data_IF_359912727855
#
_entry.id   IF_359912727855
#
_cell.length_a   1.000
_cell.length_b   1.000
_cell.length_c   1.000
_cell.angle_alpha   90.00
_cell.angle_beta   90.00
_cell.angle_gamma   90.00
#
_symmetry.space_group_name_H-M   'P 1'
#
loop_
_entity.id
_entity.type
_entity.pdbx_description
1 polymer ?
#
# COMPACT_ATOMS: atom_id res chain seq x y z
N UNK A 1 29.54 -64.73 -27.08
CA UNK A 1 28.64 -63.50 -27.35
C UNK A 1 28.55 -62.23 -25.81
N UNK A 2 29.44 -61.77 -25.65
CA UNK A 2 29.66 -60.78 -24.68
C UNK A 2 29.18 -59.91 -24.58
N UNK A 3 28.36 -59.53 -23.30
CA UNK A 3 27.53 -58.31 -22.78
C UNK A 3 28.51 -57.82 -22.06
N UNK A 4 29.82 -56.39 -22.18
CA UNK A 4 30.37 -55.42 -21.66
C UNK A 4 30.42 -55.05 -20.05
N UNK A 5 30.95 -54.97 -18.86
CA UNK A 5 30.68 -54.29 -17.86
C UNK A 5 31.47 -52.71 -18.34
N UNK A 6 30.70 -51.69 -17.02
CA UNK A 6 31.41 -50.51 -16.85
C UNK A 6 32.80 -49.85 -16.53
N UNK A 7 32.88 -49.11 -17.55
CA UNK A 7 34.28 -48.44 -16.42
C UNK A 7 34.19 -46.40 -17.09
N UNK A 8 34.14 -46.05 -15.59
CA UNK A 8 34.21 -44.51 -15.38
C UNK A 8 35.37 -43.78 -16.21
N UNK A 9 34.75 -42.71 -16.66
CA UNK A 9 35.87 -41.39 -16.14
C UNK A 9 35.48 -40.39 -15.27
N UNK A 10 35.79 -39.93 -14.13
CA UNK A 10 36.12 -39.02 -13.83
C UNK A 10 37.09 -37.82 -14.96
N UNK A 11 36.34 -36.99 -15.38
CA UNK A 11 37.34 -36.16 -15.58
C UNK A 11 36.86 -34.76 -16.21
N UNK A 12 36.66 -33.77 -15.45
CA UNK A 12 36.59 -32.41 -16.17
C UNK A 12 35.58 -31.90 -16.97
N UNK A 13 34.57 -31.13 -16.17
CA UNK A 13 34.42 -29.72 -16.51
C UNK A 13 33.45 -29.14 -15.06
N UNK A 14 34.03 -28.35 -14.62
CA UNK A 14 32.85 -27.00 -13.37
C UNK A 14 32.22 -26.67 -14.19
N UNK A 15 31.09 -26.88 -13.33
CA UNK A 15 29.97 -25.52 -13.72
C UNK A 15 29.71 -25.22 -12.17
N UNK A 16 30.02 -24.19 -11.59
CA UNK A 16 29.62 -23.85 -10.37
C UNK A 16 28.03 -23.15 -10.06
N UNK A 17 27.41 -24.60 -9.89
CA UNK A 17 26.14 -24.05 -9.70
C UNK A 17 25.41 -23.27 -8.44
N UNK A 18 25.87 -21.82 -8.48
CA UNK A 18 25.62 -20.87 -7.87
C UNK A 18 24.70 -21.06 -7.32
N UNK A 19 23.52 -21.61 -6.35
CA UNK A 19 22.07 -21.84 -6.10
C UNK A 19 21.55 -20.47 -6.27
N UNK A 20 20.95 -20.08 -6.81
CA UNK A 20 20.16 -18.43 -6.40
C UNK A 20 19.66 -18.81 -5.38
N UNK A 21 19.84 -17.82 -4.44
CA UNK A 21 19.29 -17.60 -3.13
C UNK A 21 17.48 -17.71 -3.40
N UNK A 22 16.76 -18.71 -2.75
CA UNK A 22 15.58 -19.20 -3.09
C UNK A 22 14.24 -17.60 -2.96
N UNK A 23 14.63 -16.33 -2.10
CA UNK A 23 14.60 -15.35 -2.38
C UNK A 23 14.73 -14.46 -3.00
N UNK A 24 15.95 -14.51 -4.37
CA UNK A 24 15.91 -13.79 -5.48
C UNK A 24 15.21 -14.76 -6.62
N UNK A 25 14.89 -15.86 -6.47
CA UNK A 25 13.73 -16.63 -7.50
C UNK A 25 12.61 -16.01 -7.26
N UNK A 26 12.36 -15.69 -6.28
CA UNK A 26 10.56 -15.72 -5.94
C UNK A 26 9.90 -14.11 -5.67
N UNK A 27 11.47 -13.44 -6.21
CA UNK A 27 11.21 -11.71 -6.97
C UNK A 27 11.05 -11.86 -8.70
N UNK A 28 12.02 -12.32 -9.00
CA UNK A 28 12.03 -12.95 -10.54
C UNK A 28 9.82 -12.83 -10.99
N UNK A 29 9.75 -14.28 -10.10
CA UNK A 29 8.24 -14.09 -10.41
C UNK A 29 7.32 -12.88 -10.19
N UNK A 30 7.42 -12.48 -9.02
CA UNK A 30 6.47 -11.01 -8.75
C UNK A 30 6.78 -10.08 -10.03
N UNK A 31 8.23 -9.77 -10.74
CA UNK A 31 8.56 -8.69 -11.68
C UNK A 31 7.71 -9.34 -13.20
N UNK A 32 7.55 -10.64 -13.31
CA UNK A 32 6.70 -11.19 -13.94
C UNK A 32 5.79 -10.82 -14.20
N UNK A 33 4.80 -11.30 -12.34
CA UNK A 33 3.76 -11.18 -12.93
C UNK A 33 2.80 -9.44 -12.89
N UNK A 34 3.75 -8.83 -12.53
CA UNK A 34 3.20 -7.37 -12.70
C UNK A 34 3.66 -6.82 -13.98
N UNK A 35 4.48 -7.72 -14.75
CA UNK A 35 4.69 -7.43 -16.74
C UNK A 35 3.64 -7.96 -16.97
N UNK A 36 2.87 -8.95 -17.07
CA UNK A 36 2.11 -9.87 -17.61
C UNK A 36 0.44 -8.65 -17.26
N UNK A 37 0.28 -8.66 -15.83
CA UNK A 37 -0.64 -7.63 -15.22
C UNK A 37 -0.52 -6.11 -16.32
N UNK A 38 0.24 -5.80 -16.81
CA UNK A 38 0.55 -4.41 -17.23
C UNK A 38 0.64 -4.61 -18.79
N UNK A 39 0.99 -5.81 -19.23
CA UNK A 39 0.39 -6.12 -20.54
C UNK A 39 -0.87 -6.90 -20.97
N UNK A 40 -1.88 -7.30 -19.93
CA UNK A 40 -2.93 -7.99 -19.92
C UNK A 40 -3.85 -6.23 -20.11
N UNK A 41 -3.47 -5.86 -19.07
CA UNK A 41 -4.30 -4.31 -19.03
C UNK A 41 -4.39 -3.27 -20.06
N UNK A 42 -3.07 -3.25 -20.73
CA UNK A 42 -2.57 -2.36 -21.98
C UNK A 42 -3.64 -2.66 -22.87
N UNK A 43 -3.74 -4.11 -23.13
CA UNK A 43 -4.44 -4.61 -24.55
C UNK A 43 -6.37 -4.08 -23.90
N UNK A 44 -6.31 -3.63 -22.99
CA UNK A 44 -7.71 -3.52 -22.73
C UNK A 44 -8.11 -1.75 -23.43
N UNK A 45 -9.49 -1.69 -23.94
CA UNK A 45 -9.60 -0.60 -24.08
C UNK A 45 -9.92 0.94 -23.31
N UNK A 46 -9.98 0.49 -22.10
CA UNK A 46 -10.13 1.33 -20.89
C UNK A 46 -8.94 1.67 -20.15
N UNK A 47 -7.93 1.05 -20.34
CA UNK A 47 -6.77 1.25 -20.05
C UNK A 47 -6.41 2.82 -19.75
N UNK A 48 -6.08 3.49 -21.10
CA UNK A 48 -6.31 5.06 -21.14
C UNK A 48 -7.16 5.80 -20.58
N UNK A 49 -8.35 5.04 -19.96
CA UNK A 49 -9.27 6.41 -19.09
C UNK A 49 -9.13 5.88 -17.41
N UNK A 50 -8.12 5.04 -17.32
CA UNK A 50 -8.06 4.25 -16.05
C UNK A 50 -5.96 5.31 -15.39
N UNK A 51 -5.13 4.95 -16.16
CA UNK A 51 -4.24 5.65 -16.64
C UNK A 51 -3.70 7.08 -17.38
N UNK A 52 -3.36 7.82 -16.71
CA UNK A 52 -2.51 8.96 -17.56
C UNK A 52 -1.53 8.66 -18.21
N UNK A 53 -1.24 9.40 -19.32
CA UNK A 53 0.07 9.74 -19.67
C UNK A 53 1.13 9.82 -19.29
N UNK A 54 1.52 10.04 -18.05
CA UNK A 54 2.34 10.39 -17.22
C UNK A 54 2.84 8.93 -16.00
N UNK A 55 1.59 8.72 -16.01
CA UNK A 55 1.52 6.81 -15.29
C UNK A 55 1.73 6.01 -16.11
N UNK A 56 1.29 6.08 -17.61
CA UNK A 56 1.79 5.25 -18.46
C UNK A 56 3.20 4.95 -19.09
N UNK A 57 3.74 6.43 -19.16
CA UNK A 57 5.19 6.81 -19.49
C UNK A 57 5.99 6.04 -18.54
N UNK A 58 5.48 6.06 -16.89
CA UNK A 58 6.23 5.75 -16.04
C UNK A 58 6.18 3.81 -15.81
N UNK A 59 4.80 3.34 -15.88
CA UNK A 59 5.03 2.14 -16.42
C UNK A 59 6.09 1.53 -17.41
N UNK A 60 5.87 2.20 -18.67
CA UNK A 60 7.31 1.94 -19.57
C UNK A 60 8.37 1.70 -19.27
N UNK A 61 9.00 3.19 -18.60
CA UNK A 61 10.26 2.89 -17.69
C UNK A 61 10.53 1.87 -16.53
N UNK A 62 9.54 1.80 -16.18
CA UNK A 62 9.33 0.56 -14.97
C UNK A 62 9.60 -0.80 -16.06
N UNK A 63 8.90 -0.90 -16.72
CA UNK A 63 9.65 -2.53 -17.58
C UNK A 63 11.07 -2.34 -18.11
N UNK A 64 11.45 -1.21 -18.28
CA UNK A 64 12.90 -1.38 -18.86
C UNK A 64 14.22 -1.16 -18.07
N UNK A 65 14.17 -1.38 -16.54
CA UNK A 65 14.39 -1.55 -15.23
C UNK A 65 15.30 -2.53 -15.71
N UNK A 66 16.84 -2.68 -14.66
CA UNK A 66 16.91 -3.94 -14.45
C UNK A 66 16.20 -4.72 -13.61
N UNK A 67 16.76 -6.17 -13.88
CA UNK A 67 15.55 -7.31 -12.76
C UNK A 67 16.07 -6.74 -11.35
N UNK A 68 17.38 -6.41 -11.33
CA UNK A 68 17.80 -6.46 -9.47
C UNK A 68 17.06 -4.61 -9.31
N UNK A 69 16.42 -3.66 -10.03
CA UNK A 69 15.85 -2.82 -9.56
C UNK A 69 14.85 -3.18 -9.71
N UNK A 70 14.11 -3.52 -10.63
CA UNK A 70 12.64 -4.08 -10.23
C UNK A 70 12.21 -4.76 -9.10
N UNK A 71 13.37 -6.02 -8.74
CA UNK A 71 13.09 -6.81 -7.42
C UNK A 71 13.42 -5.81 -5.95
N UNK A 72 14.63 -4.69 -6.32
CA UNK A 72 14.45 -3.80 -5.30
C UNK A 72 13.23 -2.53 -4.91
N UNK A 73 11.92 -2.41 -6.22
CA UNK A 73 10.86 -1.80 -6.01
C UNK A 73 9.80 -2.60 -5.32
N UNK A 74 9.58 -4.13 -5.93
CA UNK A 74 8.87 -5.01 -5.11
C UNK A 74 8.86 -5.52 -4.12
N UNK A 75 10.52 -5.32 -3.47
CA UNK A 75 10.41 -5.23 -1.68
C UNK A 75 10.31 -4.25 -1.09
N UNK A 76 10.57 -3.27 -1.51
CA UNK A 76 9.77 -1.52 -1.55
C UNK A 76 8.55 -1.41 -1.17
N UNK A 77 7.90 -1.92 -2.08
CA UNK A 77 6.48 -2.29 -2.31
C UNK A 77 5.46 -2.64 -0.81
N UNK A 78 4.78 -2.28 -0.38
CA UNK A 78 4.27 -2.32 0.80
C UNK A 78 4.55 -2.56 2.02
N UNK A 79 5.91 -2.28 2.18
CA UNK A 79 6.91 -1.65 3.45
C UNK A 79 5.79 -0.69 4.05
N UNK A 80 5.50 -1.02 5.60
CA UNK A 80 5.31 0.39 6.38
C UNK A 80 6.66 1.17 6.37
N UNK A 81 7.65 1.33 6.55
CA UNK A 81 8.76 2.41 6.21
C UNK A 81 9.32 2.90 5.20
N UNK A 82 8.64 3.63 5.03
CA UNK A 82 8.83 4.45 3.73
C UNK A 82 10.26 5.54 3.62
N UNK A 83 11.30 5.47 4.63
CA UNK A 83 12.61 6.03 4.73
C UNK A 83 13.42 5.18 4.92
N UNK A 84 14.80 5.27 3.94
CA UNK A 84 15.37 3.94 3.92
C UNK A 84 17.06 4.16 4.26
N UNK A 85 17.44 3.87 4.75
CA UNK A 85 19.31 4.60 5.18
C UNK A 85 19.89 3.44 4.40
N UNK A 86 21.39 3.79 3.73
CA UNK A 86 21.76 2.67 3.21
C UNK A 86 22.17 1.68 3.28
N UNK A 87 22.23 1.62 4.54
CA UNK A 87 22.61 0.17 5.65
C UNK A 87 21.28 -0.81 5.58
N UNK A 88 20.58 -0.07 5.31
CA UNK A 88 18.91 -1.11 5.25
C UNK A 88 18.37 -1.19 4.18
N UNK A 89 18.67 -0.77 2.95
CA UNK A 89 19.12 -1.52 1.74
C UNK A 89 19.77 -2.72 1.15
N UNK A 90 21.00 -2.82 2.42
CA UNK A 90 21.82 -4.09 2.27
C UNK A 90 21.08 -5.16 2.95
N UNK A 91 20.25 -4.48 4.08
CA UNK A 91 19.09 -6.05 4.47
C UNK A 91 18.46 -6.42 3.51
N UNK A 92 17.79 -5.71 2.98
CA UNK A 92 16.84 -5.79 1.90
C UNK A 92 17.18 -6.45 0.89
N UNK A 93 18.48 -6.40 -0.03
CA UNK A 93 19.06 -7.42 -1.11
C UNK A 93 20.50 -7.16 -0.76
N UNK A 94 21.12 -8.35 -0.02
CA UNK A 94 22.48 -8.20 -0.07
C UNK A 94 23.14 -7.69 -1.25
N UNK A 95 23.20 -7.69 -2.34
CA UNK A 95 24.04 -7.49 -3.56
C UNK A 95 23.43 -6.27 -4.10
N UNK A 96 22.77 -5.04 -3.63
CA UNK A 96 22.11 -4.11 -4.06
C UNK A 96 23.00 -3.17 -4.81
N UNK A 97 23.12 -3.16 -6.22
CA UNK A 97 24.23 -1.63 -6.35
C UNK A 97 23.73 -0.36 -6.36
N UNK A 98 25.44 0.32 -6.62
CA UNK A 98 24.57 1.94 -6.81
C UNK A 98 23.83 2.72 -7.78
N UNK A 99 24.17 1.46 -8.74
CA UNK A 99 23.11 1.13 -9.97
C UNK A 99 22.15 1.38 -9.68
N UNK A 100 21.34 0.35 -8.58
CA UNK A 100 20.30 0.34 -8.63
C UNK A 100 19.40 1.02 -7.91
N UNK A 101 20.11 2.07 -7.21
CA UNK A 101 19.54 3.57 -6.72
C UNK A 101 19.91 4.80 -7.65
N UNK A 102 20.82 4.55 -8.61
CA UNK A 102 20.58 5.30 -9.54
C UNK A 102 19.27 5.33 -10.50
N UNK A 103 19.00 3.98 -10.85
CA UNK A 103 17.97 3.55 -11.88
C UNK A 103 16.58 4.14 -11.21
N UNK A 104 16.41 3.60 -9.62
CA UNK A 104 15.41 4.08 -8.79
C UNK A 104 14.80 5.73 -8.78
N UNK A 105 15.93 5.92 -8.94
CA UNK A 105 16.03 7.40 -8.86
C UNK A 105 15.65 8.05 -10.33
N UNK A 106 16.36 7.91 -11.29
CA UNK A 106 16.12 8.39 -12.37
C UNK A 106 15.05 8.11 -13.24
N UNK A 107 13.64 6.99 -12.46
CA UNK A 107 12.77 6.33 -12.39
C UNK A 107 11.66 7.32 -11.45
N UNK A 108 12.27 7.94 -10.64
CA UNK A 108 11.73 9.26 -9.70
C UNK A 108 10.89 8.00 -8.09
N UNK A 109 11.05 6.85 -8.66
CA UNK A 109 10.56 5.76 -7.58
C UNK A 109 11.12 6.03 -6.25
N UNK A 110 12.13 6.43 -5.81
CA UNK A 110 12.98 6.83 -4.99
C UNK A 110 13.24 8.94 -5.13
N UNK A 111 13.63 9.23 -4.01
CA UNK A 111 13.73 10.20 -4.09
C UNK A 111 15.01 10.81 -2.41
N UNK A 112 15.95 11.51 -2.52
CA UNK A 112 16.22 12.22 -1.27
C UNK A 112 15.75 13.49 -0.87
N UNK A 113 14.81 14.26 -1.62
CA UNK A 113 13.99 15.43 -1.49
C UNK A 113 13.30 15.42 -0.02
N UNK A 114 12.91 15.57 0.82
CA UNK A 114 12.45 14.85 2.00
C UNK A 114 11.55 16.46 2.12
N UNK A 115 11.24 17.21 1.30
CA UNK A 115 10.58 18.29 1.52
C UNK A 115 9.17 18.24 1.25
N UNK A 116 8.79 17.44 0.65
CA UNK A 116 7.21 16.97 0.12
C UNK A 116 6.65 16.40 1.49
N UNK A 117 7.49 15.41 2.45
CA UNK A 117 6.71 14.39 3.06
C UNK A 117 6.23 15.28 4.58
N UNK A 118 4.99 15.10 5.03
CA UNK A 118 5.15 15.58 6.70
C UNK A 118 5.78 15.46 7.34
N UNK A 119 5.84 16.32 8.41
CA UNK A 119 6.91 16.38 9.72
C UNK A 119 6.37 15.24 10.34
N UNK A 120 5.19 14.70 10.68
CA UNK A 120 4.40 13.12 11.12
C UNK A 120 5.96 11.99 10.95
N UNK A 121 5.78 11.80 9.20
CA UNK A 121 6.12 10.23 8.69
C UNK A 121 7.98 10.93 8.99
N UNK A 122 8.03 12.16 8.80
CA UNK A 122 10.00 12.13 9.33
C UNK A 122 10.00 12.13 10.61
N UNK A 123 9.48 12.23 11.65
CA UNK A 123 9.50 12.12 12.88
C UNK A 123 9.58 10.67 12.97
N UNK A 124 8.74 9.83 12.28
CA UNK A 124 8.38 8.55 12.43
C UNK A 124 9.48 7.62 11.98
N UNK A 125 10.76 7.99 11.21
CA UNK A 125 11.42 7.63 10.50
C UNK A 125 13.26 7.67 11.39
N UNK A 126 13.25 8.52 12.46
CA UNK A 126 14.31 8.41 13.03
C UNK A 126 14.24 7.45 14.65
N UNK A 127 15.06 7.18 14.33
CA UNK A 127 15.85 6.16 15.87
C UNK A 127 16.26 6.69 16.42
N UNK A 128 16.14 5.77 18.01
CA UNK A 128 16.32 6.60 19.11
C UNK A 128 17.06 7.88 19.53
N UNK A 129 18.76 7.85 19.39
CA UNK A 129 19.58 8.19 19.22
C UNK A 129 19.06 9.98 18.38
N UNK A 130 18.72 10.09 17.27
CA UNK A 130 18.16 11.03 16.62
C UNK A 130 17.02 12.06 17.18
N UNK A 131 15.98 11.09 17.66
CA UNK A 131 14.88 11.63 18.33
C UNK A 131 15.96 12.26 20.16
N UNK A 132 16.84 11.45 20.58
CA UNK A 132 17.42 12.39 21.37
C UNK A 132 17.91 13.82 21.13
N UNK A 133 18.63 13.66 20.21
CA UNK A 133 19.22 14.79 19.27
C UNK A 133 18.47 16.16 19.13
N UNK A 134 17.10 15.67 18.32
CA UNK A 134 15.99 16.53 18.70
C UNK A 134 15.43 17.27 20.04
N UNK A 135 15.66 16.10 20.80
CA UNK A 135 14.63 16.46 22.01
C UNK A 135 15.77 17.39 22.53
N UNK A 136 17.33 17.42 22.78
CA UNK A 136 18.06 18.17 23.04
C UNK A 136 17.97 19.54 23.07
N UNK A 137 18.25 19.45 20.74
CA UNK A 137 17.53 20.92 20.61
C UNK A 137 16.33 21.75 20.59
N UNK A 138 15.67 20.96 21.59
CA UNK A 138 14.08 21.76 21.40
C UNK A 138 13.79 21.81 23.33
N UNK A 139 15.23 21.32 23.97
CA UNK A 139 15.15 21.92 25.55
C UNK A 139 13.82 20.69 25.66
N UNK A 140 13.27 19.94 25.26
CA UNK A 140 12.53 19.15 26.34
C UNK A 140 13.14 18.50 27.67
N UNK A 141 12.27 18.50 28.74
CA UNK A 141 13.26 18.16 29.93
C UNK A 141 12.51 16.48 30.27
N UNK A 142 13.23 16.23 30.41
CA UNK A 142 12.96 14.80 31.51
C UNK A 142 12.68 13.68 29.71
N UNK A 143 13.49 14.28 28.64
CA UNK A 143 13.05 13.18 27.43
C UNK A 143 14.06 12.25 27.33
N UNK A 144 15.12 11.44 28.03
CA UNK A 144 15.51 10.29 28.22
C UNK A 144 14.51 9.00 28.72
N UNK A 145 13.24 9.72 30.14
CA UNK A 145 12.26 8.55 30.08
C UNK A 145 11.08 8.43 29.32
N UNK A 146 10.86 9.19 28.73
CA UNK A 146 9.96 9.22 27.64
C UNK A 146 10.04 7.76 26.81
N UNK A 147 8.71 7.11 26.47
CA UNK A 147 9.16 6.47 25.14
C UNK A 147 9.25 6.85 24.15
N UNK A 148 9.36 5.92 22.72
CA UNK A 148 9.70 6.07 21.67
C UNK A 148 8.50 7.08 21.08
N UNK A 149 6.91 6.41 21.53
CA UNK A 149 5.34 7.34 21.00
C UNK A 149 5.35 8.40 21.71
N UNK A 150 5.57 8.60 22.72
CA UNK A 150 5.53 9.49 23.68
C UNK A 150 6.60 11.18 23.15
N UNK A 151 7.41 10.26 23.15
CA UNK A 151 8.66 11.46 22.71
C UNK A 151 8.28 11.97 21.28
N UNK A 152 7.54 11.41 20.18
CA UNK A 152 7.45 11.12 18.84
C UNK A 152 6.38 12.89 18.81
N UNK A 153 5.27 12.42 19.79
CA UNK A 153 4.08 12.74 19.91
C UNK A 153 4.38 14.30 21.17
N UNK A 154 5.29 14.52 22.10
CA UNK A 154 5.98 15.45 22.86
C UNK A 154 6.69 16.28 21.58
N UNK A 155 7.58 15.98 20.66
CA UNK A 155 8.28 16.85 19.34
C UNK A 155 6.66 17.46 18.45
N UNK A 156 6.50 16.80 17.99
CA UNK A 156 5.01 17.52 17.58
C UNK A 156 4.94 18.16 17.87
N UNK A 157 3.72 17.93 18.92
CA UNK A 157 3.60 19.25 19.89
C UNK A 157 4.08 20.30 20.05
N UNK A 158 5.29 20.42 20.47
CA UNK A 158 6.57 21.66 20.75
C UNK A 158 6.90 21.82 19.31
N UNK A 159 6.65 21.26 18.16
CA UNK A 159 7.27 21.99 17.18
C UNK A 159 5.41 23.17 16.81
N UNK A 160 4.78 22.79 17.08
CA UNK A 160 3.51 23.26 16.95
C UNK A 160 3.10 24.46 17.41
N UNK A 161 4.00 24.31 19.34
CA UNK A 161 3.61 25.14 20.18
C UNK A 161 5.17 26.31 19.85
N UNK A 162 4.83 27.23 19.65
CA UNK A 162 6.31 27.78 19.04
C UNK A 162 6.90 28.35 20.81
N UNK A 163 7.94 28.22 21.20
CA UNK A 163 8.40 28.40 22.61
C UNK A 163 9.63 29.89 22.05
N UNK A 164 9.50 29.93 20.57
CA UNK A 164 10.60 30.87 20.31
C UNK A 164 10.43 31.82 19.96
N UNK A 165 8.98 31.92 19.47
CA UNK A 165 8.54 33.21 19.00
C UNK A 165 8.39 34.49 19.43
N UNK A 166 7.95 34.37 20.88
CA UNK A 166 8.63 35.06 22.26
C UNK A 166 9.81 36.04 22.18
N UNK A 167 10.75 35.65 21.69
CA UNK A 167 11.96 36.00 21.49
C UNK A 167 13.07 36.80 20.28
N UNK A 168 12.56 36.24 18.84
CA UNK A 168 12.95 36.84 18.06
C UNK A 168 12.06 37.20 16.54
N UNK A 169 11.54 38.43 16.53
CA UNK A 169 10.46 38.95 15.75
C UNK A 169 11.23 38.51 14.36
N UNK A 170 11.34 37.30 14.07
CA UNK A 170 11.07 36.65 12.77
C UNK A 170 9.61 36.00 12.16
N UNK A 171 8.71 35.60 11.68
CA UNK A 171 7.37 34.88 11.22
C UNK A 171 7.80 34.22 9.92
N UNK A 172 8.92 33.41 10.37
CA UNK A 172 9.02 31.77 9.79
C UNK A 172 8.41 30.95 10.82
N UNK A 173 7.79 30.35 10.22
CA UNK A 173 6.80 28.69 10.94
C UNK A 173 7.61 28.09 11.32
N UNK A 174 7.62 27.63 12.54
CA UNK A 174 8.44 26.87 13.81
C UNK A 174 8.44 25.57 13.00
N UNK A 175 7.15 25.22 12.19
CA UNK A 175 7.24 23.84 11.53
C UNK A 175 7.86 23.99 10.18
N UNK A 176 8.44 24.58 9.36
CA UNK A 176 9.11 24.04 8.68
C UNK A 176 10.84 24.51 9.17
N UNK A 177 11.44 25.17 9.59
CA UNK A 177 12.07 24.87 10.80
C UNK A 177 12.45 23.49 11.66
N UNK A 178 11.31 23.24 12.13
CA UNK A 178 11.38 21.67 12.67
C UNK A 178 11.11 20.81 11.51
N UNK A 179 10.45 20.63 10.15
CA UNK A 179 11.02 19.83 9.37
C UNK A 179 12.22 20.10 8.65
N UNK A 180 13.01 20.97 8.79
CA UNK A 180 14.37 21.53 8.35
C UNK A 180 15.05 20.87 9.00
N UNK A 181 15.43 20.75 10.57
CA UNK A 181 16.15 19.88 11.05
C UNK A 181 16.33 18.62 11.19
N UNK A 182 14.90 18.34 10.83
CA UNK A 182 14.77 16.52 10.57
C UNK A 182 15.20 16.32 9.62
N UNK A 183 15.12 16.55 8.20
CA UNK A 183 15.67 17.00 6.74
C UNK A 183 16.78 16.85 6.77
N UNK A 184 17.48 17.48 7.87
CA UNK A 184 19.33 17.72 7.73
C UNK A 184 19.67 16.09 8.90
N UNK A 185 19.21 15.73 9.84
CA UNK A 185 19.26 14.53 9.92
C UNK A 185 19.36 13.06 9.39
N UNK A 186 18.19 13.28 8.94
CA UNK A 186 18.01 12.41 7.50
C UNK A 186 19.04 12.46 6.30
N UNK A 187 19.78 13.39 6.31
CA UNK A 187 20.51 13.38 5.39
C UNK A 187 21.18 12.72 4.52
N UNK A 188 21.24 11.85 3.47
CA UNK A 188 21.51 10.94 2.45
C UNK A 188 20.49 9.63 2.94
N UNK A 189 19.53 9.90 3.52
CA UNK A 189 18.25 9.04 3.40
C UNK A 189 17.55 9.08 2.47
N UNK A 190 16.86 7.81 1.75
CA UNK A 190 15.72 7.65 0.45
C UNK A 190 14.54 7.63 0.84
N UNK A 191 13.30 8.33 0.23
CA UNK A 191 12.12 8.07 1.06
C UNK A 191 11.67 7.25 -0.25
N UNK A 192 10.57 6.45 -0.45
CA UNK A 192 9.69 5.93 -1.28
C UNK A 192 8.74 6.42 -2.20
N UNK A 193 8.61 7.22 -2.95
CA UNK A 193 7.53 7.97 -3.69
C UNK A 193 6.06 7.21 -3.57
N UNK A 194 5.48 7.94 -2.83
CA UNK A 194 4.03 6.76 -2.50
C UNK A 194 3.25 7.02 -4.19
N UNK A 195 3.10 7.61 -4.50
CA UNK A 195 2.68 7.95 -5.88
C UNK A 195 3.02 6.83 -6.86
N UNK A 196 4.13 6.31 -6.71
CA UNK A 196 4.22 5.46 -7.94
C UNK A 196 3.86 3.97 -7.10
N UNK A 197 4.23 3.91 -5.97
CA UNK A 197 3.65 2.66 -4.87
C UNK A 197 2.35 2.25 -5.25
N UNK A 198 1.28 3.83 -5.06
CA UNK A 198 -0.26 3.61 -5.45
C UNK A 198 -0.43 3.42 -7.00
N UNK A 199 0.46 4.18 -8.01
CA UNK A 199 0.20 3.28 -9.28
C UNK A 199 0.33 1.75 -9.16
N UNK A 200 1.28 1.55 -8.60
CA UNK A 200 1.76 -0.20 -8.76
C UNK A 200 0.38 -1.06 -8.17
N UNK A 201 -0.27 -0.64 -7.11
CA UNK A 201 -1.21 -0.64 -6.06
C UNK A 201 -2.39 -1.00 -7.30
N UNK A 202 -2.58 -0.02 -7.99
CA UNK A 202 -4.05 0.37 -9.08
C UNK A 202 -3.72 -1.07 -10.26
N UNK A 203 -3.03 -0.73 -10.40
CA UNK A 203 -2.75 -2.29 -12.02
C UNK A 203 -2.50 -3.41 -10.78
N UNK A 204 -1.92 -4.00 -9.58
CA UNK A 204 -2.26 -5.24 -9.37
C UNK A 204 -3.76 -5.28 -8.33
N UNK A 205 -4.69 -4.53 -7.91
CA UNK A 205 -5.45 -4.45 -7.78
C UNK A 205 -6.60 -4.58 -9.11
N UNK A 206 -6.45 -4.07 -10.10
CA UNK A 206 -7.31 -4.20 -11.39
C UNK A 206 -7.28 -5.93 -11.77
N UNK A 207 -6.07 -6.46 -11.80
CA UNK A 207 -5.95 -7.86 -11.90
C UNK A 207 -6.45 -8.99 -11.35
N UNK A 208 -6.32 -8.38 -9.41
CA UNK A 208 -6.94 -9.09 -8.19
C UNK A 208 -8.09 -8.72 -7.63
N UNK A 209 -9.08 -8.48 -8.68
CA UNK A 209 -10.51 -8.11 -8.26
C UNK A 209 -11.02 -9.69 -7.95
N UNK A 210 -11.70 -9.51 -6.84
CA UNK A 210 -12.59 -10.75 -6.32
C UNK A 210 -11.82 -11.87 -5.56
N UNK A 211 -10.51 -11.83 -5.64
CA UNK A 211 -9.48 -13.11 -4.76
C UNK A 211 -8.97 -12.96 -3.46
N UNK A 212 -10.30 -11.60 -2.88
CA UNK A 212 -10.35 -11.27 -1.80
C UNK A 212 -11.63 -12.29 -0.95
N UNK A 213 -12.44 -12.34 -1.96
CA UNK A 213 -13.84 -13.39 -1.73
C UNK A 213 -13.18 -15.34 -1.72
N UNK A 214 -12.41 -15.55 -2.47
CA UNK A 214 -11.82 -16.72 -2.44
C UNK A 214 -10.77 -17.48 -1.17
N UNK A 215 -10.21 -16.32 -0.38
CA UNK A 215 -9.46 -16.92 0.39
C UNK A 215 -10.12 -16.13 1.41
N UNK A 216 -9.80 -17.04 2.53
CA UNK A 216 -9.95 -16.21 4.54
C UNK A 216 -9.10 -15.02 4.44
N UNK A 217 -9.61 -14.14 4.27
CA UNK A 217 -8.49 -12.90 4.87
C UNK A 217 -8.03 -12.62 6.14
N UNK A 218 -6.80 -12.86 6.30
CA UNK A 218 -6.14 -12.92 6.76
C UNK A 218 -6.46 -11.46 8.13
N UNK A 219 -7.02 -11.64 9.13
CA UNK A 219 -7.36 -10.23 10.61
C UNK A 219 -6.27 -9.91 10.65
N UNK A 220 -5.50 -9.71 9.99
CA UNK A 220 -4.44 -8.58 10.23
C UNK A 220 -3.32 -7.57 9.48
N UNK A 221 -4.24 -8.07 8.15
CA UNK A 221 -4.13 -6.58 7.06
C UNK A 221 -3.95 -5.25 7.37
N UNK A 222 -3.20 -4.39 7.05
CA UNK A 222 -3.27 -3.16 7.23
C UNK A 222 -3.33 -2.02 6.01
N UNK A 223 -2.95 -2.53 5.19
CA UNK A 223 -3.24 -1.98 3.74
C UNK A 223 -3.48 -2.62 2.70
N UNK A 224 -3.92 -2.16 1.24
CA UNK A 224 -3.88 -3.10 0.53
C UNK A 224 -2.77 -3.31 -0.24
N UNK A 225 -1.93 -3.44 0.31
CA UNK A 225 -0.26 -3.55 -0.67
C UNK A 225 -0.19 -4.59 0.40
N UNK A 226 -0.63 -4.80 1.34
CA UNK A 226 -0.73 -5.88 2.44
C UNK A 226 -1.26 -6.95 1.46
N UNK A 227 -2.46 -6.72 1.44
CA UNK A 227 -3.23 -7.76 0.39
C UNK A 227 -2.88 -8.35 -0.83
N UNK A 228 -2.43 -7.11 -1.71
CA UNK A 228 -1.81 -7.78 -2.60
C UNK A 228 -0.47 -8.08 -3.05
N UNK A 229 0.21 -8.26 -1.77
CA UNK A 229 1.35 -8.80 -1.40
C UNK A 229 0.94 -10.44 -1.28
N UNK A 230 -0.21 -10.92 -0.62
CA UNK A 230 -0.66 -12.15 -1.10
C UNK A 230 -1.27 -12.45 -2.45
N UNK A 231 -1.68 -11.46 -2.86
CA UNK A 231 -1.56 -11.95 -4.66
C UNK A 231 -0.66 -12.10 -5.06
N UNK A 232 0.48 -11.48 -5.28
CA UNK A 232 1.59 -12.15 -5.74
C UNK A 232 2.82 -12.90 -5.52
N UNK A 233 2.07 -13.61 -4.14
CA UNK A 233 2.51 -14.76 -3.78
C UNK A 233 1.25 -16.08 -4.31
N UNK A 234 0.34 -15.99 -4.55
CA UNK A 234 -0.38 -16.92 -5.48
C UNK A 234 -0.35 -16.85 -6.73
N UNK A 235 0.35 -16.00 -7.66
CA UNK A 235 0.14 -15.50 -8.59
C UNK A 235 1.37 -16.79 -8.99
N UNK A 236 2.47 -16.06 -8.09
CA UNK A 236 3.35 -17.24 -7.93
C UNK A 236 3.56 -18.43 -8.38
N UNK A 237 2.62 -19.05 -6.94
CA UNK A 237 2.15 -20.27 -7.22
C UNK A 237 1.79 -20.78 -8.67
N UNK A 238 0.97 -20.14 -8.90
CA UNK A 238 0.35 -20.82 -10.44
C UNK A 238 1.51 -20.32 -11.52
N UNK A 239 2.67 -19.57 -11.43
CA UNK A 239 3.37 -19.98 -12.12
C UNK A 239 4.71 -20.77 -12.00
N UNK A 240 4.65 -21.52 -11.06
CA UNK A 240 5.45 -22.61 -10.41
C UNK A 240 4.61 -23.64 -10.79
N UNK A 241 3.31 -23.53 -11.28
CA UNK A 241 2.33 -24.90 -11.73
C UNK A 241 1.89 -25.35 -10.29
N UNK A 242 2.19 -24.68 -8.68
CA UNK A 242 1.71 -25.41 -7.61
C UNK A 242 0.18 -25.18 -7.71
N UNK A 243 -0.32 -24.56 -8.63
CA UNK A 243 -1.54 -24.01 -8.32
C UNK A 243 -1.92 -23.91 -9.81
N UNK A 244 -2.91 -24.68 -10.27
CA UNK A 244 -3.76 -24.44 -11.87
C UNK A 244 -5.11 -24.22 -12.01
N UNK A 245 -5.41 -22.87 -12.42
CA UNK A 245 -6.67 -22.37 -12.80
C UNK A 245 -7.45 -23.61 -13.66
N UNK A 246 -8.70 -23.59 -13.49
CA UNK A 246 -9.78 -24.09 -14.32
C UNK A 246 -9.45 -23.53 -16.16
N UNK A 247 -9.48 -24.59 -16.97
CA UNK A 247 -9.70 -23.74 -18.63
C UNK A 247 -10.87 -22.91 -18.69
N UNK A 248 -10.88 -21.67 -18.88
CA UNK A 248 -12.43 -21.13 -19.43
C UNK A 248 -12.48 -20.21 -20.44
N UNK A 249 -12.96 -19.56 -21.12
CA UNK A 249 -12.69 -18.20 -22.43
C UNK A 249 -13.25 -17.01 -21.77
N UNK A 250 -12.53 -16.01 -21.68
CA UNK A 250 -12.52 -14.72 -21.21
C UNK A 250 -13.69 -14.27 -22.06
N UNK A 251 -14.82 -13.86 -21.80
CA UNK A 251 -16.29 -12.73 -22.27
C UNK A 251 -15.86 -11.80 -21.46
N UNK A 252 -15.54 -10.78 -21.62
CA UNK A 252 -16.12 -9.45 -20.99
C UNK A 252 -17.13 -8.16 -21.60
N UNK A 253 -18.26 -8.30 -21.36
CA UNK A 253 -19.40 -7.33 -21.80
C UNK A 253 -19.72 -6.24 -21.04
N UNK A 254 -19.27 -6.08 -20.00
CA UNK A 254 -19.05 -4.78 -19.03
C UNK A 254 -18.11 -4.17 -18.82
N UNK A 255 -18.08 -2.50 -18.71
CA UNK A 255 -17.06 -2.27 -18.12
C UNK A 255 -17.16 -1.56 -16.53
N UNK A 256 -16.41 -1.98 -15.91
CA UNK A 256 -15.97 -1.68 -14.10
C UNK A 256 -15.91 -0.94 -14.07
N UNK A 257 -14.72 0.03 -14.39
CA UNK A 257 -14.90 0.82 -13.97
C UNK A 257 -14.48 2.54 -15.38
N UNK A 258 -15.30 3.48 -15.69
CA UNK A 258 -15.32 4.00 -16.82
C UNK A 258 -14.20 5.43 -16.71
N UNK A 259 -13.96 5.56 -15.40
CA UNK A 259 -13.12 6.95 -15.31
C UNK A 259 -11.68 6.50 -13.60
N UNK A 260 -10.43 7.14 -13.93
CA UNK A 260 -9.60 6.66 -13.06
C UNK A 260 -10.25 8.01 -11.43
N UNK A 261 -11.41 8.53 -11.60
CA UNK A 261 -12.03 8.80 -10.52
C UNK A 261 -12.49 7.34 -9.52
N UNK A 262 -13.41 6.97 -10.57
CA UNK A 262 -14.64 6.14 -10.05
C UNK A 262 -13.51 4.68 -9.30
N UNK A 263 -12.47 4.21 -10.05
CA UNK A 263 -11.25 3.73 -9.78
C UNK A 263 -11.04 3.80 -8.50
N UNK A 264 -10.34 5.52 -8.07
CA UNK A 264 -9.67 5.59 -7.25
C UNK A 264 -10.53 6.01 -5.45
N UNK A 265 -11.96 6.27 -6.27
CA UNK A 265 -12.94 6.66 -4.84
C UNK A 265 -13.50 5.14 -4.61
N UNK A 266 -13.03 3.58 -5.57
CA UNK A 266 -12.85 2.39 -4.95
C UNK A 266 -12.04 2.08 -3.96
N UNK A 267 -10.66 2.44 -4.58
CA UNK A 267 -9.34 2.15 -3.35
C UNK A 267 -9.12 2.86 -2.18
N UNK A 268 -9.86 4.29 -2.53
CA UNK A 268 -10.73 4.65 -0.78
C UNK A 268 -10.66 4.14 0.00
N UNK A 269 -12.24 3.49 -0.40
CA UNK A 269 -12.85 3.02 0.04
C UNK A 269 -12.67 1.47 0.83
N UNK A 270 -12.31 0.73 -0.21
CA UNK A 270 -11.15 -0.49 -0.02
C UNK A 270 -10.44 -0.28 1.22
N UNK A 271 -9.19 1.23 1.02
CA UNK A 271 -8.62 1.16 2.04
C UNK A 271 -8.95 1.35 3.30
N UNK A 272 -9.93 2.14 3.36
CA UNK A 272 -10.84 2.47 5.29
C UNK A 272 -11.68 0.87 5.25
N UNK A 273 -12.12 0.12 4.61
CA UNK A 273 -12.77 -0.89 5.01
C UNK A 273 -11.58 -1.63 5.80
N UNK A 274 -10.05 -2.11 4.78
CA UNK A 274 -9.08 -2.77 5.27
C UNK A 274 -8.71 -2.50 6.99
N UNK A 275 -8.87 -0.95 7.12
CA UNK A 275 -8.22 -0.39 8.07
C UNK A 275 -8.97 -0.39 9.27
N UNK A 276 -10.65 -0.48 9.11
CA UNK A 276 -11.83 -0.98 9.91
C UNK A 276 -11.61 -2.17 10.25
N UNK A 277 -11.45 -2.98 9.91
CA UNK A 277 -11.18 -4.38 9.96
C UNK A 277 -9.80 -4.74 11.04
N UNK A 278 -9.37 -4.17 10.61
CA UNK A 278 -7.53 -4.04 11.43
C UNK A 278 -7.97 -3.21 12.71
N UNK A 279 -8.56 -2.52 13.06
CA UNK A 279 -8.87 -1.97 14.30
C UNK A 279 -9.73 -2.54 14.75
N UNK A 280 -11.09 -3.13 14.56
CA UNK A 280 -11.93 -4.02 15.19
C UNK A 280 -10.72 -5.20 15.58
N UNK A 281 -9.97 -5.65 15.06
CA UNK A 281 -9.23 -7.00 15.44
C UNK A 281 -8.28 -6.94 16.32
N UNK A 282 -7.55 -5.36 16.42
CA UNK A 282 -6.93 -4.78 17.33
C UNK A 282 -7.60 -4.72 18.81
N UNK A 283 -9.49 -4.42 18.92
CA UNK A 283 -9.86 -3.99 19.90
C UNK A 283 -9.67 -2.61 19.77
N UNK A 284 -9.10 -1.66 18.63
CA UNK A 284 -8.96 -0.18 18.80
C UNK A 284 -9.98 0.61 18.20
N UNK A 285 -10.65 0.03 19.23
CA UNK A 285 -12.44 0.64 18.84
C UNK A 285 -12.75 2.48 18.76
N UNK A 286 -11.91 3.24 19.82
CA UNK A 286 -11.65 4.97 19.93
C UNK A 286 -11.22 5.32 18.66
N UNK A 287 -10.22 4.81 18.14
CA UNK A 287 -9.45 4.84 16.73
C UNK A 287 -10.35 4.38 15.59
N UNK A 288 -11.05 3.72 15.45
CA UNK A 288 -12.16 3.31 14.32
C UNK A 288 -12.83 4.22 14.16
N UNK A 289 -13.47 4.63 15.82
CA UNK A 289 -14.88 5.69 15.45
C UNK A 289 -14.51 6.83 14.88
N UNK A 290 -13.12 7.24 15.70
CA UNK A 290 -12.92 8.91 15.24
C UNK A 290 -12.97 8.78 13.33
N UNK A 291 -11.75 7.59 12.83
CA UNK A 291 -11.95 7.47 11.26
C UNK A 291 -13.32 7.41 10.59
N UNK A 292 -14.58 6.12 11.67
CA UNK A 292 -15.72 6.30 10.55
C UNK A 292 -16.23 7.45 10.95
N UNK A 293 -16.11 8.37 12.12
CA UNK A 293 -16.72 10.07 12.17
C UNK A 293 -16.14 10.60 10.95
N UNK A 294 -15.25 10.81 10.60
CA UNK A 294 -14.46 12.09 9.55
C UNK A 294 -15.04 11.08 8.24
N UNK A 295 -15.80 9.99 7.74
CA UNK A 295 -15.69 9.73 6.53
C UNK A 295 -17.81 9.55 6.59
N UNK A 296 -18.01 9.78 7.47
CA UNK A 296 -19.40 8.89 7.70
C UNK A 296 -20.29 10.03 6.33
N UNK A 297 -20.46 10.98 6.53
CA UNK A 297 -21.22 11.69 5.19
C UNK A 297 -20.84 11.59 4.43
N UNK A 298 -19.05 11.31 3.82
CA UNK A 298 -19.31 10.66 2.19
C UNK A 298 -19.49 9.62 1.83
N UNK A 299 -19.46 8.38 3.37
CA UNK A 299 -20.06 7.04 2.90
C UNK A 299 -21.33 7.09 2.45
N UNK A 300 -22.13 8.02 3.71
CA UNK A 300 -23.60 7.76 2.96
C UNK A 300 -23.83 8.64 2.32
N UNK A 301 -23.38 9.91 1.34
CA UNK A 301 -23.13 10.34 0.50
C UNK A 301 -23.17 9.06 -0.43
N UNK A 302 -22.34 8.59 -0.79
CA UNK A 302 -21.85 7.65 -1.47
C UNK A 302 -22.68 5.77 -2.07
N UNK A 303 -23.59 6.01 -0.68
CA UNK A 303 -24.88 5.32 -0.68
C UNK A 303 -25.89 5.20 -0.88
N UNK A 304 -26.59 6.74 -0.64
CA UNK A 304 -27.69 7.36 -1.12
C UNK A 304 -27.98 7.96 -2.48
N UNK A 305 -26.84 8.33 -2.83
CA UNK A 305 -26.86 9.32 -4.18
C UNK A 305 -26.97 8.13 -5.49
N UNK A 306 -28.25 8.45 -5.98
CA UNK A 306 -28.64 7.48 -7.02
C UNK A 306 -27.68 7.65 -8.84
N UNK A 307 -26.56 8.42 -8.79
CA UNK A 307 -26.00 8.85 -9.98
C UNK A 307 -24.46 7.73 -9.86
N UNK A 308 -24.66 7.37 -8.22
CA UNK A 308 -23.17 6.45 -8.25
C UNK A 308 -23.91 4.72 -8.41
N UNK A 309 -25.26 5.08 -8.38
CA UNK A 309 -25.77 3.15 -8.36
C UNK A 309 -25.30 2.84 -9.99
N UNK A 310 -24.53 1.86 -9.73
CA UNK A 310 -23.92 1.45 -11.71
C UNK A 310 -25.47 0.36 -11.85
N UNK A 311 -25.91 0.66 -12.02
CA UNK A 311 -27.16 0.10 -12.13
C UNK A 311 -27.13 -0.79 -13.58
N UNK A 312 -26.38 -0.43 -14.82
CA UNK A 312 -25.69 -1.15 -15.54
C UNK A 312 -25.03 -2.03 -15.77
N UNK A 313 -24.44 -2.19 -14.43
CA UNK A 313 -23.64 -3.64 -13.92
C UNK A 313 -24.56 -4.51 -13.07
N UNK A 314 -24.18 -6.04 -13.71
CA UNK A 314 -25.05 -7.06 -13.00
C UNK A 314 -24.48 -6.62 -11.32
N UNK A 315 -25.31 -7.39 -10.92
CA UNK A 315 -25.51 -7.86 -9.41
C UNK A 315 -23.72 -8.17 -9.11
N UNK A 316 -23.17 -9.22 -9.49
CA UNK A 316 -22.39 -9.88 -9.21
C UNK A 316 -21.41 -9.22 -9.36
N UNK A 317 -21.35 -7.95 -10.32
CA UNK A 317 -19.87 -7.14 -10.25
C UNK A 317 -20.37 -5.56 -10.17
N UNK A 318 -21.58 -4.87 -9.46
CA UNK A 318 -21.82 -4.33 -7.96
C UNK A 318 -20.66 -4.20 -7.14
N UNK A 319 -20.51 -5.04 -6.54
CA UNK A 319 -19.95 -5.48 -5.48
C UNK A 319 -18.49 -4.58 -5.65
N UNK A 320 -17.83 -4.74 -6.80
CA UNK A 320 -16.94 -3.80 -7.25
C UNK A 320 -16.20 -2.51 -7.35
N UNK A 321 -17.45 -2.17 -7.05
CA UNK A 321 -18.36 -0.31 -6.93
C UNK A 321 -17.78 0.22 -5.57
N UNK A 322 -17.74 1.71 -5.73
CA UNK A 322 -17.18 2.54 -4.60
C UNK A 322 -18.59 2.24 -3.77
N UNK A 323 -19.65 2.15 -3.94
CA UNK A 323 -21.16 2.12 -3.22
C UNK A 323 -21.27 1.44 -2.33
N UNK A 324 -20.84 0.13 -2.84
CA UNK A 324 -20.71 -1.17 -2.06
C UNK A 324 -19.60 -1.04 -1.04
N UNK A 325 -18.54 -0.70 -1.71
CA UNK A 325 -17.32 -0.91 -0.23
C UNK A 325 -17.46 0.45 0.68
N UNK A 326 -18.65 1.53 0.38
CA UNK A 326 -19.08 2.45 1.46
C UNK A 326 -19.78 2.13 2.18
N UNK A 327 -20.83 1.15 1.99
CA UNK A 327 -22.19 0.02 2.45
C UNK A 327 -21.15 -0.80 3.70
N UNK A 328 -20.24 -1.44 3.15
CA UNK A 328 -19.25 -2.35 3.53
C UNK A 328 -18.90 -1.64 4.96
N UNK A 329 -17.92 -0.58 4.64
CA UNK A 329 -17.38 0.51 5.53
C UNK A 329 -18.44 0.85 6.94
N UNK A 330 -19.47 1.23 6.37
CA UNK A 330 -20.55 1.25 7.20
C UNK A 330 -21.56 0.14 8.14
N UNK A 331 -21.42 -0.96 7.82
CA UNK A 331 -21.77 -2.62 8.48
C UNK A 331 -20.67 -2.59 9.13
N UNK A 332 -18.99 -2.03 9.25
CA UNK A 332 -18.13 -1.98 10.52
C UNK A 332 -18.27 -0.96 11.31
N UNK A 333 -18.72 0.11 10.62
CA UNK A 333 -19.08 1.67 11.69
C UNK A 333 -20.56 1.10 12.91
N UNK A 334 -20.90 0.12 12.40
CA UNK A 334 -22.07 -0.26 13.46
C UNK A 334 -21.69 -1.20 14.06
N UNK A 335 -20.42 -2.48 14.14
CA UNK A 335 -20.12 -3.44 14.94
C UNK A 335 -19.60 -2.32 15.48
N UNK A 336 -18.58 -1.25 15.19
CA UNK A 336 -17.66 -0.32 16.06
C UNK A 336 -18.41 0.30 17.19
N UNK A 337 -19.82 0.65 16.57
CA UNK A 337 -20.79 1.58 17.80
C UNK A 337 -21.67 -0.14 18.62
N UNK A 338 -21.84 -1.08 18.44
CA UNK A 338 -22.27 -2.39 19.56
C UNK A 338 -21.35 -2.02 20.32
N UNK A 339 -19.81 -2.51 19.76
CA UNK A 339 -18.68 -2.89 20.64
C UNK A 339 -18.64 -1.25 21.47
N UNK A 340 -19.29 -0.67 21.56
CA UNK A 340 -18.90 1.16 22.27
C UNK A 340 -19.96 1.24 23.15
N UNK A 341 -21.14 0.02 22.87
CA UNK A 341 -22.26 0.33 23.33
C UNK A 341 -23.37 1.62 23.11
N UNK A 342 -23.08 2.40 22.02
CA UNK A 342 -24.15 3.47 21.37
C UNK A 342 -25.09 3.19 20.30
N UNK A 343 -25.38 2.02 21.20
CA UNK A 343 -27.10 1.10 20.13
C UNK A 343 -27.82 2.18 19.76
N UNK A 344 -27.55 3.65 20.41
CA UNK A 344 -28.84 4.45 19.48
C UNK A 344 -28.59 4.56 18.18
N UNK A 345 -27.25 5.00 18.42
CA UNK A 345 -26.52 5.26 16.74
C UNK A 345 -26.22 4.44 15.65
N UNK A 346 -25.99 3.32 16.30
CA UNK A 346 -26.31 1.55 15.43
C UNK A 346 -27.87 1.48 14.79
N UNK A 347 -28.41 1.99 15.66
CA UNK A 347 -30.17 1.90 15.25
C UNK A 347 -30.38 2.72 13.55
N UNK A 348 -30.32 4.09 14.32
CA UNK A 348 -30.32 5.12 13.37
C UNK A 348 -29.42 4.74 11.95
N UNK A 349 -28.41 4.22 11.80
CA UNK A 349 -27.69 3.94 10.85
C UNK A 349 -28.24 2.61 9.73
N UNK A 350 -28.56 1.53 11.06
CA UNK A 350 -29.39 0.54 10.22
C UNK A 350 -30.68 0.83 9.79
N UNK A 351 -31.63 1.90 10.37
CA UNK A 351 -32.81 2.45 9.39
C UNK A 351 -32.56 3.23 8.27
N UNK A 352 -31.55 3.83 8.21
CA UNK A 352 -30.85 4.19 6.86
C UNK A 352 -30.13 3.57 5.94
N UNK A 353 -29.85 2.63 6.30
CA UNK A 353 -29.26 1.82 5.46
C UNK A 353 -30.53 0.80 5.02
N UNK A 354 -31.21 0.25 5.81
CA UNK A 354 -32.32 -0.49 5.19
C UNK A 354 -33.86 0.35 4.75
N UNK A 355 -33.17 1.62 4.34
CA UNK A 355 -34.60 2.73 3.38
C UNK A 355 -33.64 2.68 2.65
N UNK A 356 -32.53 2.53 2.24
CA UNK A 356 -31.64 2.51 1.05
C UNK A 356 -32.08 0.98 0.93
N UNK A 357 -33.11 1.38 -0.32
CA UNK A 357 -33.12 -0.30 -1.24
C UNK A 357 -31.90 -0.62 -2.34
N UNK A 358 -31.18 -1.65 -1.22
CA UNK A 358 -30.26 -2.04 -2.18
C UNK A 358 -30.09 -3.45 -2.00
N UNK A 359 -30.99 -3.95 -1.62
CA UNK A 359 -30.90 -5.37 -1.15
C UNK A 359 -32.53 -6.37 -1.66
N UNK A 360 -33.92 -5.53 -1.80
CA UNK A 360 -34.77 -5.78 -1.54
C UNK A 360 -36.68 -5.81 -2.34
N UNK A 361 -35.64 -5.12 -3.39
CA UNK A 361 -36.59 -4.90 -4.65
C UNK A 361 -36.37 -6.30 -5.71
N UNK A 362 -37.00 -6.74 -6.26
CA UNK A 362 -36.88 -8.33 -7.42
C UNK A 362 -36.91 -7.50 -8.33
N UNK A 363 -35.58 -8.15 -9.06
CA UNK A 363 -34.78 -7.83 -10.69
C UNK A 363 -34.29 -8.86 -10.68
#
# INVERSE_FOLDING_TARGET
MLKLDEVNPEDMSGDVSESIPSNLISNIYAIDSINDALLLLKSEPVFSNLFDEDEQMWLEKFKNLSNQSKSLVIRLYGRSQKIFRKSEFIKIIPNYTKQCLSELRCLGFISTDMQSLSAETLIHSLNRQELDQLAGMYNIKNFKSLTMVQLKDTLLKTSSISPMASFFKFPTQSKDKFKGLITRILDGCWHVNETYTQLITRLLCLISLGSESAHNRPNKLQSIEALLKTELYSMLLVRRGEVIFPSYVVNRKSTLYRTSEEFQKFLEFMSLEIRLEYLISQKLYDFGMQLCLDKKTKLIDDVTNLSFRRTDLPHFLRRFTSPYRAFRSLLLMIDIYERQRKYNEAIKLIETLLSLTWSLNDD
#
